data_IF_497564051020
#
_entry.id   IF_497564051020
#
_cell.length_a   1.000
_cell.length_b   1.000
_cell.length_c   1.000
_cell.angle_alpha   90.00
_cell.angle_beta   90.00
_cell.angle_gamma   90.00
#
_symmetry.space_group_name_H-M   'P 1'
#
loop_
_entity.id
_entity.type
_entity.pdbx_description
1 polymer ?
#
# COMPACT_ATOMS: atom_id res chain seq x y z
N UNK A 1 3.34 -35.26 -15.42
CA UNK A 1 3.32 -33.88 -16.10
C UNK A 1 4.92 -32.76 -15.82
N UNK A 2 5.36 -32.43 -16.96
CA UNK A 2 6.03 -31.38 -17.28
C UNK A 2 5.76 -30.28 -17.26
N UNK A 3 5.44 -29.68 -16.09
CA UNK A 3 5.11 -28.39 -15.86
C UNK A 3 6.90 -27.95 -15.52
N UNK A 4 7.31 -26.89 -16.08
CA UNK A 4 8.38 -25.86 -16.06
C UNK A 4 8.77 -25.78 -14.08
N UNK A 5 7.75 -25.14 -13.41
CA UNK A 5 7.11 -25.28 -11.85
C UNK A 5 7.45 -26.13 -10.87
N UNK A 6 8.14 -27.39 -11.56
CA UNK A 6 8.56 -28.99 -10.87
C UNK A 6 10.05 -28.97 -11.02
N UNK A 7 10.60 -27.95 -11.78
CA UNK A 7 12.26 -28.36 -12.57
C UNK A 7 12.88 -27.72 -11.28
N UNK A 8 14.35 -28.51 -10.73
CA UNK A 8 15.02 -27.87 -10.05
C UNK A 8 15.62 -26.91 -10.04
N UNK A 9 15.46 -26.00 -10.96
CA UNK A 9 16.27 -24.72 -11.19
C UNK A 9 14.58 -23.74 -10.97
N UNK A 10 13.70 -24.14 -11.04
CA UNK A 10 12.63 -22.95 -11.13
C UNK A 10 12.28 -23.44 -9.39
N UNK A 11 12.31 -24.17 -8.66
CA UNK A 11 12.68 -24.28 -7.53
C UNK A 11 13.49 -24.06 -6.49
N UNK A 12 14.69 -23.52 -6.94
CA UNK A 12 15.84 -22.95 -6.44
C UNK A 12 15.49 -21.43 -6.65
N UNK A 13 15.14 -21.11 -8.00
CA UNK A 13 14.73 -19.79 -8.55
C UNK A 13 13.64 -19.43 -7.40
N UNK A 14 12.71 -20.23 -7.27
CA UNK A 14 11.26 -19.88 -6.35
C UNK A 14 11.70 -19.20 -4.71
N UNK A 15 12.85 -20.77 -4.68
CA UNK A 15 13.10 -20.39 -2.92
C UNK A 15 14.08 -19.22 -2.97
N UNK A 16 15.16 -18.58 -3.52
CA UNK A 16 15.95 -17.52 -3.76
C UNK A 16 15.21 -16.40 -3.94
N UNK A 17 14.47 -16.28 -4.85
CA UNK A 17 13.33 -15.21 -4.90
C UNK A 17 12.56 -14.82 -4.04
N UNK A 18 12.48 -15.97 -3.07
CA UNK A 18 11.62 -15.41 -1.96
C UNK A 18 12.60 -15.15 -0.38
N UNK A 19 13.68 -15.48 -0.62
CA UNK A 19 14.90 -15.75 0.17
C UNK A 19 15.52 -14.07 0.29
N UNK A 20 16.19 -13.63 -1.47
CA UNK A 20 16.00 -12.34 -1.33
C UNK A 20 14.78 -11.21 -0.99
N UNK A 21 14.67 -10.75 -0.12
CA UNK A 21 14.07 -10.12 0.94
C UNK A 21 13.76 -8.21 -0.39
N UNK A 22 13.06 -7.57 -0.34
CA UNK A 22 13.61 -6.35 -1.21
C UNK A 22 14.19 -5.46 -0.83
N UNK A 23 14.93 -5.68 0.61
CA UNK A 23 15.98 -5.14 0.83
C UNK A 23 17.66 -5.34 0.24
N UNK A 24 17.43 -6.53 -0.08
CA UNK A 24 18.97 -6.90 -1.32
C UNK A 24 18.51 -6.92 -2.64
N UNK A 25 16.90 -7.04 -3.00
CA UNK A 25 16.83 -7.13 -4.79
C UNK A 25 17.04 -5.57 -4.87
N UNK A 26 16.81 -4.62 -4.13
CA UNK A 26 16.68 -3.07 -4.08
C UNK A 26 17.47 -1.94 -2.99
N UNK A 27 18.83 -2.29 -3.18
CA UNK A 27 19.68 -1.47 -2.38
C UNK A 27 19.81 -0.15 -2.25
N UNK A 28 19.19 0.49 -3.66
CA UNK A 28 19.86 1.76 -3.89
C UNK A 28 18.28 1.99 -3.44
N UNK A 29 16.74 1.41 -3.16
CA UNK A 29 15.89 1.91 -2.69
C UNK A 29 15.15 2.96 -3.53
N UNK A 30 15.35 2.70 -5.17
CA UNK A 30 14.96 3.60 -6.16
C UNK A 30 13.05 3.21 -6.14
N UNK A 31 12.57 4.14 -6.16
CA UNK A 31 10.66 3.74 -6.49
C UNK A 31 10.73 4.99 -7.50
N UNK A 32 10.49 4.40 -9.22
CA UNK A 32 10.00 5.44 -9.62
C UNK A 32 8.91 5.62 -9.23
N UNK A 33 7.95 5.10 -8.92
CA UNK A 33 6.42 5.48 -8.05
C UNK A 33 6.54 6.67 -7.46
N UNK A 34 7.68 6.88 -6.40
CA UNK A 34 7.61 8.04 -5.67
C UNK A 34 7.64 8.87 -6.56
N UNK A 35 8.59 9.01 -7.63
CA UNK A 35 8.80 10.31 -8.02
C UNK A 35 7.47 10.95 -9.00
N UNK A 36 6.89 9.91 -9.60
CA UNK A 36 5.45 9.94 -10.49
C UNK A 36 4.47 10.79 -9.59
N UNK A 37 4.70 10.20 -8.12
CA UNK A 37 3.85 10.89 -7.08
C UNK A 37 4.35 12.04 -6.61
N UNK A 38 5.18 12.38 -6.44
CA UNK A 38 5.91 13.72 -5.92
C UNK A 38 5.89 15.03 -7.02
N UNK A 39 6.03 14.61 -8.05
CA UNK A 39 5.71 15.48 -9.32
C UNK A 39 4.18 15.70 -10.18
N UNK A 40 3.38 14.42 -9.65
CA UNK A 40 1.86 14.81 -9.90
C UNK A 40 1.24 15.30 -9.05
N UNK A 41 1.12 15.50 -7.71
CA UNK A 41 0.51 16.04 -6.01
C UNK A 41 1.21 16.55 -5.94
N UNK A 42 0.37 17.75 -5.46
CA UNK A 42 0.51 18.92 -4.44
C UNK A 42 0.07 18.87 -3.15
N UNK A 43 0.72 17.90 -2.79
CA UNK A 43 0.43 17.75 -1.12
C UNK A 43 0.21 19.01 -0.29
N UNK A 44 0.26 20.25 -0.48
CA UNK A 44 -0.28 21.30 0.03
C UNK A 44 -1.54 21.26 -0.39
N UNK A 45 -1.82 21.52 -1.33
CA UNK A 45 -3.37 21.89 -1.56
C UNK A 45 -4.15 21.15 -1.22
N UNK A 46 -3.58 19.21 -1.15
CA UNK A 46 -4.48 18.30 -0.52
C UNK A 46 -4.82 18.67 1.17
N UNK A 47 -3.44 18.97 1.46
CA UNK A 47 -3.69 19.28 3.01
C UNK A 47 -4.56 20.51 3.26
N UNK A 48 -4.85 21.39 2.50
CA UNK A 48 -5.48 22.90 2.27
C UNK A 48 -6.83 22.32 2.27
N UNK A 49 -7.41 21.20 1.56
CA UNK A 49 -8.43 20.91 1.45
C UNK A 49 -9.69 20.85 1.91
N UNK A 50 -10.55 21.69 2.03
CA UNK A 50 -11.78 21.18 3.44
C UNK A 50 -13.06 20.90 3.19
N UNK A 51 -13.65 21.09 2.03
CA UNK A 51 -14.65 20.37 1.07
C UNK A 51 -14.74 18.83 1.08
N UNK A 52 -13.83 18.63 1.41
CA UNK A 52 -13.62 17.04 1.29
C UNK A 52 -12.57 16.22 2.63
N UNK A 53 -12.97 15.21 2.71
CA UNK A 53 -11.90 14.03 3.77
C UNK A 53 -11.34 13.28 3.02
N UNK A 54 -10.13 12.89 3.13
CA UNK A 54 -9.38 12.17 2.53
C UNK A 54 -8.54 11.13 4.12
N UNK A 55 -8.74 10.00 3.79
CA UNK A 55 -8.38 8.88 4.27
C UNK A 55 -7.49 8.12 3.72
N UNK A 56 -6.68 7.89 4.38
CA UNK A 56 -5.38 6.79 3.50
C UNK A 56 -5.22 5.75 4.73
N UNK A 57 -5.24 4.24 4.33
CA UNK A 57 -4.97 3.90 5.43
C UNK A 57 -3.61 2.55 4.83
N UNK A 58 -2.58 2.51 5.63
CA UNK A 58 -1.61 1.42 5.54
C UNK A 58 -1.47 0.29 6.96
N UNK A 59 -0.74 -0.59 6.45
CA UNK A 59 -0.60 -1.98 7.85
C UNK A 59 0.90 -1.73 8.49
N UNK A 60 0.92 -0.77 9.69
CA UNK A 60 1.82 -1.38 10.79
C UNK A 60 2.73 -2.76 10.29
N UNK A 61 3.69 -2.69 10.24
CA UNK A 61 4.60 -4.16 10.02
C UNK A 61 4.84 -4.90 11.16
N UNK A 62 4.90 -3.96 12.59
CA UNK A 62 5.14 -4.66 13.73
C UNK A 62 3.96 -4.93 14.47
N UNK A 63 2.58 -4.23 14.22
CA UNK A 63 1.71 -4.79 15.12
C UNK A 63 0.66 -5.83 13.85
N UNK A 64 0.62 -5.15 13.04
CA UNK A 64 -0.03 -6.28 11.86
C UNK A 64 -1.40 -5.18 11.68
N UNK A 65 -1.59 -3.82 12.40
CA UNK A 65 -3.16 -3.12 12.93
C UNK A 65 -3.06 -2.28 11.73
N UNK A 66 -3.66 -2.16 11.27
CA UNK A 66 -4.33 -0.95 10.46
C UNK A 66 -4.25 0.50 10.80
N UNK A 67 -3.45 1.54 10.38
CA UNK A 67 -3.43 2.87 10.87
C UNK A 67 -3.75 3.81 9.81
N UNK A 68 -5.23 4.57 9.71
CA UNK A 68 -5.65 5.43 8.86
C UNK A 68 -5.21 6.64 9.32
N UNK A 69 -4.49 7.31 8.10
CA UNK A 69 -3.95 8.82 8.14
C UNK A 69 -5.09 9.98 7.85
N UNK A 70 -4.98 10.76 8.27
CA UNK A 70 -6.22 12.13 7.82
C UNK A 70 -5.41 13.28 7.84
N UNK A 71 -6.00 14.18 7.11
CA UNK A 71 -5.93 15.94 7.49
C UNK A 71 -4.48 16.12 7.33
N UNK A 72 -3.80 16.69 7.97
CA UNK A 72 -2.39 17.36 8.18
C UNK A 72 -1.57 16.01 7.83
N UNK A 73 -1.80 14.90 7.87
CA UNK A 73 -0.82 14.07 7.73
C UNK A 73 -0.53 13.78 6.74
N UNK A 74 -1.54 13.92 5.58
CA UNK A 74 -1.42 13.44 3.91
C UNK A 74 -0.32 13.95 3.22
N UNK A 75 1.04 13.55 3.22
CA UNK A 75 1.96 13.32 2.30
C UNK A 75 2.74 12.24 1.23
N UNK A 76 3.61 12.51 0.85
CA UNK A 76 4.11 11.77 0.12
C UNK A 76 4.07 10.84 0.37
N UNK A 77 4.83 10.31 1.72
CA UNK A 77 5.16 9.25 2.43
C UNK A 77 4.10 8.33 2.98
N UNK A 78 2.66 8.96 3.33
CA UNK A 78 1.58 8.49 3.47
C UNK A 78 1.04 8.03 2.63
N UNK A 79 1.16 8.35 1.12
CA UNK A 79 0.65 7.93 0.26
C UNK A 79 1.42 6.51 -0.64
N UNK A 80 2.50 6.37 -0.36
CA UNK A 80 3.87 5.45 -0.53
C UNK A 80 3.34 4.15 0.32
N UNK A 81 3.08 4.74 1.63
CA UNK A 81 3.25 3.62 2.66
C UNK A 81 1.45 3.36 2.20
N UNK A 82 0.78 3.01 2.05
CA UNK A 82 -0.55 2.86 1.46
C UNK A 82 -0.18 2.38 -0.03
N UNK A 83 0.29 2.66 -0.61
CA UNK A 83 0.85 1.78 -2.19
C UNK A 83 2.12 0.76 -2.11
N UNK A 84 2.64 0.61 -0.88
CA UNK A 84 3.82 -0.23 -0.87
C UNK A 84 3.11 -1.55 -0.96
N UNK A 85 3.21 -2.01 -1.45
CA UNK A 85 3.07 -3.91 -2.08
C UNK A 85 4.59 -4.67 -1.31
N UNK A 86 4.38 -5.48 -0.17
CA UNK A 86 5.50 -5.85 0.58
C UNK A 86 6.39 -6.69 -0.71
N UNK A 87 6.22 -7.22 -1.22
CA UNK A 87 6.87 -8.46 -2.02
C UNK A 87 7.74 -7.37 -2.95
N UNK A 88 7.37 -5.84 -3.12
CA UNK A 88 8.02 -5.37 -4.37
C UNK A 88 8.72 -4.08 -3.92
N UNK A 89 8.28 -3.70 -2.61
CA UNK A 89 8.36 -2.12 -1.94
C UNK A 89 9.40 -2.12 -0.63
N UNK A 90 10.47 -1.99 -0.22
CA UNK A 90 10.66 -1.42 1.07
C UNK A 90 9.44 -1.03 1.59
N UNK A 91 9.67 -1.45 3.14
CA UNK A 91 8.59 -0.90 4.17
C UNK A 91 9.02 1.06 4.18
N UNK A 92 7.71 1.57 4.27
CA UNK A 92 7.73 2.98 4.18
C UNK A 92 8.01 3.39 5.60
N UNK A 93 8.59 3.72 5.73
CA UNK A 93 9.00 4.54 7.59
C UNK A 93 8.66 5.81 7.83
N UNK A 94 7.30 6.26 8.59
CA UNK A 94 6.69 7.57 8.82
C UNK A 94 6.92 7.53 10.56
N UNK A 95 7.44 8.72 10.67
CA UNK A 95 8.14 8.86 12.24
C UNK A 95 8.56 7.27 13.11
N UNK A 96 9.19 6.76 12.55
CA UNK A 96 10.26 5.37 12.67
C UNK A 96 9.21 4.40 12.71
N UNK A 97 7.83 4.77 12.48
CA UNK A 97 7.11 3.32 12.42
C UNK A 97 7.53 2.48 11.14
N UNK A 98 7.59 1.25 10.75
CA UNK A 98 7.25 0.94 9.29
C UNK A 98 6.11 0.42 8.92
N UNK A 99 5.66 0.84 7.78
CA UNK A 99 4.15 0.39 6.86
C UNK A 99 3.89 -0.33 5.29
N UNK A 100 3.33 -0.84 5.44
CA UNK A 100 3.27 -1.87 4.17
C UNK A 100 1.83 -1.28 3.54
N UNK A 101 1.08 -1.75 2.36
CA UNK A 101 0.05 -1.51 2.02
C UNK A 101 -1.29 -1.88 2.81
N UNK A 102 -2.05 -1.14 2.95
CA UNK A 102 -3.15 -1.29 3.66
C UNK A 102 -4.39 -3.02 3.36
N UNK A 103 -3.82 -2.96 2.25
CA UNK A 103 -4.19 -4.44 1.74
C UNK A 103 -4.47 -5.30 2.86
N UNK A 104 -3.42 -5.64 3.33
CA UNK A 104 -3.51 -6.78 4.52
C UNK A 104 -4.40 -6.42 5.88
N UNK A 105 -4.56 -5.02 5.95
CA UNK A 105 -5.41 -4.81 7.22
C UNK A 105 -6.79 -4.46 7.27
N UNK A 106 -6.88 -4.37 5.67
CA UNK A 106 -8.17 -4.23 5.59
C UNK A 106 -8.41 -2.88 4.40
N UNK A 107 -8.64 -3.15 2.93
CA UNK A 107 -8.41 -2.20 1.93
C UNK A 107 -9.95 -2.20 1.40
N UNK A 108 -10.74 -0.86 1.10
CA UNK A 108 -10.50 0.47 1.66
C UNK A 108 -11.21 0.13 3.53
N UNK A 109 -9.95 0.70 3.94
CA UNK A 109 -10.59 1.29 5.55
C UNK A 109 -11.89 1.77 5.30
N UNK A 110 -13.26 1.08 6.05
CA UNK A 110 -14.32 1.34 5.96
C UNK A 110 -15.39 2.30 7.24
N UNK A 111 -14.16 2.48 8.38
CA UNK A 111 -14.70 2.40 9.73
C UNK A 111 -14.52 4.33 9.72
N UNK A 112 -13.55 5.24 8.84
CA UNK A 112 -13.53 6.67 8.77
C UNK A 112 -14.88 7.06 8.68
N UNK A 113 -15.28 6.38 7.33
CA UNK A 113 -16.61 6.97 7.04
C UNK A 113 -18.11 6.78 8.54
N UNK A 114 -18.06 6.18 9.42
CA UNK A 114 -18.71 5.56 10.16
C UNK A 114 -18.60 7.03 10.97
N UNK A 115 -17.71 7.69 11.42
CA UNK A 115 -17.68 8.80 11.77
C UNK A 115 -17.92 10.22 11.23
N UNK A 116 -17.64 10.39 10.08
CA UNK A 116 -17.02 12.01 9.39
C UNK A 116 -18.56 11.73 8.16
N UNK A 117 -18.96 10.76 7.70
CA UNK A 117 -19.78 10.75 7.12
C UNK A 117 -21.46 11.45 7.08
N UNK A 118 -21.70 12.84 6.60
CA UNK A 118 -22.68 13.34 6.42
C UNK A 118 -24.37 12.76 5.71
N UNK A 119 -23.97 11.57 4.95
CA UNK A 119 -24.95 10.30 4.47
C UNK A 119 -24.49 9.05 4.99
N UNK A 120 -25.66 8.27 4.98
CA UNK A 120 -25.58 6.62 5.59
C UNK A 120 -25.20 5.99 4.24
N UNK A 121 -25.14 6.61 2.83
CA UNK A 121 -24.95 6.00 1.91
C UNK A 121 -22.87 5.62 1.39
N UNK A 122 -22.89 4.71 1.18
CA UNK A 122 -21.42 4.38 0.80
C UNK A 122 -20.89 3.81 -0.44
N UNK A 123 -20.54 4.38 -1.27
CA UNK A 123 -19.90 3.83 -2.64
C UNK A 123 -18.67 2.97 -2.88
N UNK A 124 -19.10 1.65 -3.09
CA UNK A 124 -17.52 0.88 -3.13
C UNK A 124 -17.14 0.83 -4.42
N UNK A 125 -15.84 0.94 -5.02
CA UNK A 125 -15.16 0.82 -5.92
C UNK A 125 -13.99 -0.29 -6.04
N UNK A 126 -14.84 -1.24 -6.65
CA UNK A 126 -13.98 -2.25 -6.97
C UNK A 126 -13.21 -2.64 -7.98
N UNK A 127 -11.66 -2.39 -8.09
CA UNK A 127 -10.81 -2.81 -9.41
C UNK A 127 -10.62 -4.16 -9.71
N UNK A 128 -11.05 -5.21 -8.59
CA UNK A 128 -10.58 -6.32 -9.00
C UNK A 128 -12.32 -6.92 -9.19
N UNK A 129 -11.92 -8.16 -10.04
CA UNK A 129 -13.04 -8.72 -9.93
C UNK A 129 -13.80 -9.11 -8.94
N UNK A 130 -14.64 -9.74 -8.28
CA UNK A 130 -15.66 -10.45 -7.51
C UNK A 130 -15.17 -12.18 -7.61
N UNK A 131 -15.44 -12.46 -9.04
CA UNK A 131 -15.58 -13.76 -9.75
C UNK A 131 -14.52 -13.91 -10.57
N UNK A 132 -13.61 -14.57 -10.10
CA UNK A 132 -12.24 -15.03 -11.39
C UNK A 132 -12.73 -16.43 -12.30
N UNK A 133 -13.54 -16.55 -12.91
CA UNK A 133 -13.89 -18.04 -13.48
C UNK A 133 -12.85 -18.37 -14.29
N UNK A 134 -12.20 -19.81 -14.11
CA UNK A 134 -10.85 -20.13 -14.54
C UNK A 134 -10.90 -20.61 -15.77
#
# INVERSE_FOLDING_TARGET
>A
NWSIENTPGYLFFDTMSRVFSPYVANPLGLNPLRDVIEQEIDFGNVRACKSMELFISATNVETGQLRVFSDGEIDLDTVMASACLPQLFRAVEIKGVPYWDGGYGGNPALFPFFKTAATEDVLFVQINPVVREG
#
